data_IF_883791723440
#
_entry.id   IF_883791723440
#
_cell.length_a   1.000
_cell.length_b   1.000
_cell.length_c   1.000
_cell.angle_alpha   90.00
_cell.angle_beta   90.00
_cell.angle_gamma   90.00
#
_symmetry.space_group_name_H-M   'P 1'
#
loop_
_entity.id
_entity.type
_entity.pdbx_description
1 polymer ?
#
# COMPACT_ATOMS: atom_id res chain seq x y z
N UNK A 1 -3.47 27.61 13.34
CA UNK A 1 -1.90 27.40 13.06
C UNK A 1 -1.12 28.55 11.88
N UNK A 2 -0.35 28.94 11.72
CA UNK A 2 0.21 29.52 10.65
C UNK A 2 1.36 28.61 9.83
N UNK A 3 1.26 27.95 8.95
CA UNK A 3 2.32 27.02 7.99
C UNK A 3 3.15 28.02 7.50
N UNK A 4 4.71 27.87 7.93
CA UNK A 4 5.58 28.49 6.86
C UNK A 4 6.11 27.34 6.11
N UNK A 5 6.42 27.61 5.18
CA UNK A 5 7.38 26.49 4.02
C UNK A 5 8.33 26.84 4.28
N UNK A 6 9.26 25.73 4.22
CA UNK A 6 10.96 25.84 4.50
C UNK A 6 11.37 25.45 3.24
N UNK A 7 12.21 25.96 2.57
CA UNK A 7 13.09 25.87 1.14
C UNK A 7 14.44 25.12 0.94
N UNK A 8 14.57 24.69 0.55
CA UNK A 8 16.22 24.21 0.82
C UNK A 8 17.65 24.97 0.60
N UNK A 9 18.67 25.37 1.04
CA UNK A 9 19.38 25.92 0.91
C UNK A 9 20.46 25.76 0.31
N UNK A 10 20.42 27.05 -0.77
CA UNK A 10 21.18 27.10 -1.76
C UNK A 10 22.60 26.89 -1.71
N UNK A 11 24.04 26.13 -2.03
CA UNK A 11 25.00 25.72 -2.32
C UNK A 11 25.75 27.23 -1.57
N UNK A 12 25.64 28.16 -2.70
CA UNK A 12 25.78 29.57 -1.97
C UNK A 12 25.58 30.45 -1.32
N UNK A 13 24.63 30.02 -0.27
CA UNK A 13 24.37 30.22 0.89
C UNK A 13 24.94 29.64 2.24
N UNK A 14 25.32 27.64 1.96
CA UNK A 14 26.11 26.71 1.98
C UNK A 14 27.19 27.14 3.07
N UNK A 15 28.11 28.03 1.75
CA UNK A 15 29.59 27.81 1.80
C UNK A 15 29.79 28.57 2.35
N UNK A 16 29.77 30.19 3.03
CA UNK A 16 30.09 30.61 3.73
C UNK A 16 29.82 30.70 4.97
N UNK A 17 29.17 29.36 5.24
CA UNK A 17 28.87 28.94 6.62
C UNK A 17 29.79 27.66 6.78
N UNK A 18 30.23 27.20 5.79
CA UNK A 18 31.29 26.30 6.45
C UNK A 18 32.30 26.71 6.22
N UNK A 19 32.94 27.92 5.48
CA UNK A 19 34.08 28.84 5.69
C UNK A 19 34.01 29.33 6.86
N UNK A 20 32.88 29.76 7.73
CA UNK A 20 33.20 30.13 8.98
C UNK A 20 33.47 29.19 10.01
N UNK A 21 32.67 28.19 9.74
CA UNK A 21 32.77 26.66 10.86
C UNK A 21 34.69 26.16 10.63
N UNK A 22 35.19 26.29 9.51
CA UNK A 22 36.60 26.24 9.45
C UNK A 22 37.32 27.36 9.87
N UNK A 23 37.13 28.18 9.64
CA UNK A 23 37.93 29.40 10.41
C UNK A 23 37.67 29.40 11.87
N UNK A 24 36.93 29.21 12.21
CA UNK A 24 36.63 28.55 14.21
C UNK A 24 37.04 27.74 14.89
N UNK A 25 36.99 26.31 14.27
CA UNK A 25 37.70 25.42 14.30
C UNK A 25 38.90 24.85 14.06
N UNK A 26 39.94 25.87 13.19
CA UNK A 26 41.62 25.68 12.45
C UNK A 26 41.36 24.78 11.62
N UNK A 27 40.26 24.74 10.88
CA UNK A 27 40.49 23.17 9.47
C UNK A 27 40.89 23.87 8.45
N UNK A 28 42.23 23.74 8.27
CA UNK A 28 43.07 23.81 6.89
C UNK A 28 41.78 22.85 5.89
N UNK A 29 42.14 23.77 4.83
CA UNK A 29 40.95 23.12 3.20
C UNK A 29 41.85 24.29 1.67
N UNK A 30 41.41 23.49 0.90
CA UNK A 30 41.14 24.08 -0.86
C UNK A 30 39.70 24.51 -0.52
N UNK A 31 39.64 25.82 -0.95
CA UNK A 31 38.26 26.20 -1.83
C UNK A 31 37.01 25.19 -2.10
N UNK A 32 38.36 24.56 -2.88
CA UNK A 32 37.12 23.36 -4.14
C UNK A 32 36.54 22.59 -3.17
N UNK A 33 37.26 21.88 -1.99
CA UNK A 33 36.60 20.77 -0.92
C UNK A 33 35.30 21.61 -0.45
N UNK A 34 35.51 22.90 -0.26
CA UNK A 34 34.02 23.71 0.68
C UNK A 34 33.15 23.38 -0.21
N UNK A 35 33.49 23.76 -1.58
CA UNK A 35 32.50 23.59 -3.04
C UNK A 35 32.16 22.71 -2.78
N UNK A 36 32.99 21.73 -3.24
CA UNK A 36 31.99 20.00 -3.48
C UNK A 36 31.39 19.63 -2.34
N UNK A 37 31.35 19.61 -1.51
CA UNK A 37 30.65 19.38 0.22
C UNK A 37 29.26 20.17 -0.17
N UNK A 38 29.67 21.70 -0.67
CA UNK A 38 28.25 22.67 -0.29
C UNK A 38 27.07 22.02 -1.65
N UNK A 39 28.47 21.86 -2.54
CA UNK A 39 26.94 21.04 -3.89
C UNK A 39 26.67 19.72 -3.45
N UNK A 40 27.11 18.95 -2.61
CA UNK A 40 26.89 17.33 -2.71
C UNK A 40 25.66 17.38 -1.90
N UNK A 41 25.42 18.25 -1.06
CA UNK A 41 24.95 18.36 0.17
C UNK A 41 22.80 18.81 -0.20
N UNK A 42 22.65 18.87 -1.74
CA UNK A 42 21.12 19.03 -1.81
C UNK A 42 20.65 20.11 -1.48
N UNK A 43 21.25 20.81 -0.70
CA UNK A 43 20.51 21.75 -0.25
C UNK A 43 20.50 21.27 1.71
N UNK A 44 20.31 20.60 2.49
CA UNK A 44 20.98 20.59 3.57
C UNK A 44 22.18 20.80 4.39
N UNK A 45 22.14 21.96 5.15
CA UNK A 45 22.87 22.46 5.48
C UNK A 45 23.46 21.86 6.97
N UNK A 46 22.65 20.86 7.70
CA UNK A 46 23.19 19.99 8.71
C UNK A 46 24.24 18.78 8.00
N UNK A 47 23.70 18.38 7.07
CA UNK A 47 24.55 17.09 6.20
C UNK A 47 25.71 18.20 5.70
N UNK A 48 25.59 19.20 4.99
CA UNK A 48 27.10 19.71 5.13
C UNK A 48 28.11 20.04 6.14
N UNK A 49 27.67 19.95 7.35
CA UNK A 49 28.53 20.38 8.86
C UNK A 49 28.47 18.96 9.06
N UNK A 50 27.79 18.18 9.18
CA UNK A 50 28.56 16.67 9.46
C UNK A 50 29.37 16.34 8.75
N UNK A 51 29.41 16.46 7.42
CA UNK A 51 30.39 15.80 5.73
C UNK A 51 31.51 16.81 6.46
N UNK A 52 31.50 17.86 6.68
CA UNK A 52 32.76 18.94 6.80
C UNK A 52 33.49 18.30 8.32
N UNK A 53 32.27 17.62 8.74
CA UNK A 53 33.31 17.07 10.33
C UNK A 53 33.56 15.89 10.34
N UNK A 54 33.33 15.50 9.45
CA UNK A 54 33.52 13.83 9.45
C UNK A 54 35.23 14.04 8.01
N UNK A 55 35.28 14.95 7.58
CA UNK A 55 36.68 15.21 6.57
C UNK A 55 37.70 15.58 7.32
N UNK A 56 36.95 16.60 7.98
CA UNK A 56 38.17 17.55 9.31
C UNK A 56 38.75 16.21 10.24
N UNK A 57 38.08 15.30 10.69
CA UNK A 57 38.56 14.54 11.75
C UNK A 57 39.67 13.33 10.90
N UNK A 58 39.03 13.33 9.85
CA UNK A 58 39.54 12.01 9.29
C UNK A 58 41.32 12.75 8.04
N UNK A 59 41.24 13.92 8.07
CA UNK A 59 42.34 14.60 7.27
C UNK A 59 42.92 16.12 7.98
N UNK A 60 43.88 16.12 7.89
CA UNK A 60 45.27 17.23 8.61
C UNK A 60 44.21 18.29 8.21
N UNK A 61 44.16 18.31 6.75
CA UNK A 61 44.13 19.36 5.38
C UNK A 61 42.90 18.84 4.40
N UNK A 62 41.78 19.54 4.47
CA UNK A 62 40.40 19.27 3.63
C UNK A 62 41.32 19.47 1.84
N UNK A 63 41.20 18.49 1.08
CA UNK A 63 41.26 18.50 -0.04
C UNK A 63 40.38 18.38 -0.85
N UNK A 64 39.71 18.64 -2.28
CA UNK A 64 38.90 18.13 -3.40
C UNK A 64 39.10 16.71 -3.11
N UNK A 65 39.76 16.00 -3.24
CA UNK A 65 40.39 14.36 -3.17
C UNK A 65 39.44 13.68 -2.37
N UNK A 66 39.68 14.24 -1.24
CA UNK A 66 39.22 13.21 0.42
C UNK A 66 37.61 14.13 0.08
N UNK A 67 36.91 15.04 -0.47
CA UNK A 67 35.68 14.78 -0.33
C UNK A 67 34.89 13.96 -1.35
N UNK A 68 35.67 13.88 -2.98
CA UNK A 68 35.25 12.89 -3.60
C UNK A 68 35.46 11.60 -3.55
N UNK A 69 36.30 11.23 -2.61
CA UNK A 69 36.33 9.70 -2.42
C UNK A 69 35.13 9.57 -0.80
N UNK A 70 34.68 10.60 -0.16
CA UNK A 70 33.91 10.65 0.84
C UNK A 70 32.24 11.25 0.12
N UNK A 71 32.12 11.12 -0.74
CA UNK A 71 30.82 11.40 -1.81
C UNK A 71 30.09 10.13 -1.30
N UNK A 72 28.93 10.60 -0.81
CA UNK A 72 27.69 9.72 -0.61
C UNK A 72 27.18 9.20 -2.37
N UNK A 73 26.92 7.95 -2.07
CA UNK A 73 26.25 7.60 -3.55
C UNK A 73 25.45 8.28 -3.52
N UNK A 74 25.81 9.03 -4.56
CA UNK A 74 24.71 10.34 -5.43
C UNK A 74 23.33 9.69 -5.51
N UNK A 75 22.52 9.21 -5.00
CA UNK A 75 21.39 8.54 -5.52
C UNK A 75 20.95 9.23 -6.72
N UNK A 76 21.16 8.09 -7.61
CA UNK A 76 20.73 8.31 -9.09
C UNK A 76 19.58 8.73 -9.31
N UNK A 77 19.03 9.93 -9.65
CA UNK A 77 17.60 9.96 -9.79
C UNK A 77 16.71 8.88 -10.54
N UNK A 78 15.60 8.54 -9.94
CA UNK A 78 15.06 7.14 -10.76
C UNK A 78 14.60 7.01 -11.92
N UNK A 79 14.57 8.40 -12.52
CA UNK A 79 14.76 8.22 -13.77
C UNK A 79 15.96 8.35 -14.87
N UNK A 80 16.85 8.42 -14.19
CA UNK A 80 18.69 8.59 -15.42
C UNK A 80 18.42 7.19 -14.46
N UNK A 81 18.42 6.04 -13.91
CA UNK A 81 18.54 5.08 -13.12
C UNK A 81 17.70 4.29 -14.88
N UNK A 82 16.08 4.48 -14.82
CA UNK A 82 15.44 4.18 -15.88
C UNK A 82 15.66 4.09 -17.15
N UNK A 83 16.42 5.05 -17.39
CA UNK A 83 16.98 5.49 -18.77
C UNK A 83 18.42 4.81 -18.97
N UNK A 84 19.25 4.44 -17.98
CA UNK A 84 20.42 3.04 -17.83
C UNK A 84 20.02 2.08 -18.08
N UNK A 85 19.22 1.52 -17.07
CA UNK A 85 18.64 0.12 -17.28
C UNK A 85 17.91 -0.15 -18.36
N UNK A 86 17.04 1.02 -18.86
CA UNK A 86 16.21 0.33 -20.17
C UNK A 86 17.29 0.59 -21.58
N UNK A 87 17.99 1.57 -21.67
CA UNK A 87 18.74 1.57 -22.66
C UNK A 87 20.48 1.45 -22.83
N UNK A 88 20.57 1.34 -21.98
CA UNK A 88 22.45 2.13 -21.98
C UNK A 88 23.09 0.65 -21.30
N UNK A 89 22.88 0.22 -19.88
CA UNK A 89 23.46 -0.47 -19.22
C UNK A 89 23.36 -2.22 -19.79
N UNK A 90 24.25 -3.24 -19.17
CA UNK A 90 24.38 -4.52 -19.47
C UNK A 90 23.77 -4.99 -17.89
N UNK A 91 23.37 -6.19 -18.16
CA UNK A 91 22.57 -7.09 -16.88
C UNK A 91 23.87 -6.68 -15.29
N UNK A 92 24.76 -6.83 -15.88
CA UNK A 92 25.91 -6.59 -14.16
C UNK A 92 26.03 -4.75 -14.28
N UNK A 93 26.00 -4.10 -14.74
CA UNK A 93 26.18 -2.37 -14.97
C UNK A 93 24.46 -2.33 -13.83
N UNK A 94 23.38 -2.78 -14.97
CA UNK A 94 22.12 -2.48 -14.05
C UNK A 94 21.44 -2.56 -12.56
N UNK A 95 22.50 -3.89 -12.51
CA UNK A 95 21.92 -4.59 -11.33
C UNK A 95 23.14 -3.44 -10.24
N UNK A 96 24.29 -3.02 -10.81
CA UNK A 96 25.20 -2.26 -9.71
C UNK A 96 24.57 -0.47 -9.41
N UNK A 97 24.14 -0.37 -10.52
CA UNK A 97 23.59 0.84 -10.88
C UNK A 97 22.13 0.92 -10.00
N UNK A 98 21.20 0.05 -10.05
CA UNK A 98 20.33 -0.10 -8.83
C UNK A 98 20.55 -0.10 -7.53
N UNK A 99 21.87 -0.01 -7.05
CA UNK A 99 22.09 -0.21 -5.78
C UNK A 99 22.40 1.44 -5.25
N UNK A 100 22.10 2.11 -6.51
CA UNK A 100 22.05 3.68 -6.20
C UNK A 100 21.23 4.45 -6.35
N UNK A 101 19.97 3.85 -6.71
CA UNK A 101 18.46 4.11 -7.22
C UNK A 101 17.90 4.43 -5.90
N UNK A 102 17.05 5.68 -5.41
CA UNK A 102 16.45 6.00 -4.31
C UNK A 102 14.84 5.37 -4.18
N UNK A 103 14.67 4.04 -4.04
CA UNK A 103 14.14 3.47 -4.65
C UNK A 103 14.26 1.87 -3.67
N UNK A 104 13.31 1.34 -2.77
CA UNK A 104 13.57 0.08 -2.36
C UNK A 104 13.04 -1.16 -3.27
N UNK A 105 13.71 -2.09 -3.42
CA UNK A 105 13.32 -3.18 -4.53
C UNK A 105 11.78 -3.52 -4.46
N UNK A 106 10.90 -3.52 -3.50
CA UNK A 106 9.15 -3.11 -3.48
C UNK A 106 8.56 -2.05 -4.15
N UNK A 107 8.92 -1.13 -4.31
CA UNK A 107 8.56 0.11 -5.21
C UNK A 107 9.70 0.31 -6.48
N UNK A 108 10.51 0.18 -7.00
CA UNK A 108 11.43 -0.33 -7.38
C UNK A 108 10.98 -0.86 -9.05
N UNK A 109 10.45 -2.29 -8.30
CA UNK A 109 9.33 -3.27 -9.65
C UNK A 109 8.79 -2.35 -10.09
N UNK A 110 7.73 -1.37 -9.73
CA UNK A 110 6.39 -0.92 -10.44
C UNK A 110 7.14 0.40 -11.32
N UNK A 111 7.95 0.97 -10.82
CA UNK A 111 8.92 1.99 -11.40
C UNK A 111 9.31 1.36 -13.22
N UNK A 112 10.07 0.23 -13.15
CA UNK A 112 10.76 -0.51 -14.08
C UNK A 112 9.16 -0.88 -14.56
N UNK A 113 8.13 -1.82 -14.54
CA UNK A 113 7.30 -2.29 -15.18
C UNK A 113 6.33 -1.60 -16.04
N UNK A 114 5.84 -0.11 -15.20
CA UNK A 114 4.99 0.71 -15.95
C UNK A 114 6.00 1.51 -17.20
N UNK A 115 7.30 1.00 -16.79
CA UNK A 115 8.15 2.19 -17.89
C UNK A 115 8.97 1.37 -18.91
N UNK A 116 8.89 0.36 -18.77
CA UNK A 116 9.70 -0.97 -19.87
C UNK A 116 8.61 -0.65 -21.14
N UNK A 117 7.60 -0.76 -21.11
CA UNK A 117 7.05 -0.87 -22.38
C UNK A 117 7.50 0.56 -23.25
N UNK A 118 7.06 1.56 -22.89
CA UNK A 118 7.84 2.37 -23.71
C UNK A 118 8.70 2.63 -24.33
N UNK A 119 9.80 1.88 -24.51
CA UNK A 119 10.87 1.44 -25.13
C UNK A 119 11.01 -0.10 -25.73
N UNK A 120 10.60 -1.14 -25.00
CA UNK A 120 10.82 -2.31 -25.47
C UNK A 120 9.14 -3.18 -25.99
N UNK A 121 9.18 -3.57 -26.88
CA UNK A 121 8.10 -4.23 -27.51
C UNK A 121 8.48 -5.91 -28.06
N UNK A 122 6.94 -6.38 -28.74
CA UNK A 122 7.09 -7.76 -29.14
C UNK A 122 7.81 -9.20 -27.72
N UNK A 123 8.54 -9.37 -28.51
CA UNK A 123 9.08 -10.72 -27.30
C UNK A 123 10.47 -10.58 -26.68
N UNK A 124 10.70 -9.13 -26.70
CA UNK A 124 11.65 -8.47 -25.79
C UNK A 124 10.93 -7.79 -24.06
N UNK A 125 9.82 -7.40 -24.87
CA UNK A 125 9.02 -7.05 -23.88
C UNK A 125 8.50 -8.30 -23.06
N UNK A 126 8.34 -9.28 -23.81
CA UNK A 126 7.66 -11.06 -22.67
C UNK A 126 8.84 -11.45 -22.17
N UNK A 127 10.21 -10.69 -22.39
CA UNK A 127 11.07 -11.50 -21.90
C UNK A 127 11.41 -10.94 -20.45
N UNK A 128 11.88 -9.67 -20.56
CA UNK A 128 11.63 -8.60 -19.76
C UNK A 128 10.33 -8.69 -18.40
N UNK A 129 8.64 -8.88 -19.10
CA UNK A 129 8.15 -9.40 -18.08
C UNK A 129 8.32 -10.72 -17.49
N UNK A 130 8.99 -11.61 -17.57
CA UNK A 130 8.80 -12.99 -17.32
C UNK A 130 9.73 -12.60 -16.40
N UNK A 131 11.25 -11.98 -16.32
CA UNK A 131 12.15 -11.58 -15.61
C UNK A 131 11.35 -10.56 -14.15
N UNK A 132 10.35 -9.89 -14.58
CA UNK A 132 9.43 -8.90 -13.73
C UNK A 132 8.68 -9.94 -12.60
N UNK A 133 7.71 -10.86 -13.63
CA UNK A 133 7.21 -11.36 -12.91
C UNK A 133 7.91 -13.05 -12.41
N UNK A 134 9.35 -13.11 -11.66
CA UNK A 134 10.34 -13.82 -10.94
C UNK A 134 10.66 -12.83 -10.14
N UNK A 135 10.87 -11.31 -10.30
CA UNK A 135 11.19 -10.42 -9.25
C UNK A 135 9.72 -10.88 -7.90
N UNK A 136 8.50 -10.57 -8.65
CA UNK A 136 7.37 -10.42 -7.93
C UNK A 136 7.30 -11.72 -6.90
N UNK A 137 7.24 -12.55 -8.00
CA UNK A 137 7.57 -14.28 -6.41
C UNK A 137 8.45 -14.12 -5.92
N UNK A 138 9.55 -13.55 -5.55
CA UNK A 138 10.67 -13.26 -4.87
C UNK A 138 10.28 -12.17 -3.53
N UNK A 139 9.76 -11.10 -4.19
CA UNK A 139 8.62 -10.25 -3.30
C UNK A 139 7.64 -10.72 -2.58
N UNK A 140 7.00 -11.50 -2.99
CA UNK A 140 6.22 -12.15 -2.46
C UNK A 140 6.77 -12.89 -1.22
N UNK A 141 7.70 -13.60 -1.35
CA UNK A 141 8.63 -14.47 -0.34
C UNK A 141 9.05 -13.60 0.62
N UNK A 142 9.55 -12.41 0.54
CA UNK A 142 10.28 -11.40 1.34
C UNK A 142 8.72 -10.53 1.80
N UNK A 143 7.61 -10.83 1.79
CA UNK A 143 6.35 -10.09 2.87
C UNK A 143 5.95 -10.84 3.10
N UNK A 144 5.63 -12.44 2.79
CA UNK A 144 5.31 -13.79 3.70
C UNK A 144 6.39 -14.18 5.00
N UNK A 145 7.51 -13.98 4.45
CA UNK A 145 8.60 -14.36 5.68
C UNK A 145 9.07 -12.89 6.47
N UNK A 146 8.90 -12.13 5.86
CA UNK A 146 10.05 -10.87 6.25
C UNK A 146 11.50 -10.90 6.48
N UNK A 147 11.71 -11.72 5.27
CA UNK A 147 13.32 -12.09 4.83
C UNK A 147 13.79 -11.46 4.20
N UNK A 148 14.72 -10.07 4.52
CA UNK A 148 14.89 -9.05 3.12
C UNK A 148 16.26 -9.55 2.35
N UNK A 149 16.84 -11.12 3.04
CA UNK A 149 18.00 -11.56 2.37
C UNK A 149 17.57 -11.54 0.89
N UNK A 150 16.16 -12.11 0.38
CA UNK A 150 15.25 -12.59 -0.73
C UNK A 150 16.21 -11.12 -1.88
N UNK A 151 15.74 -9.69 -1.06
CA UNK A 151 15.55 -9.11 -2.08
C UNK A 151 17.26 -8.70 -3.07
N UNK A 152 18.51 -9.51 -2.77
CA UNK A 152 19.30 -9.62 -3.79
C UNK A 152 18.74 -10.40 -5.24
N UNK A 153 17.51 -11.49 -4.74
CA UNK A 153 16.96 -12.26 -6.04
C UNK A 153 16.00 -11.41 -6.81
N UNK A 154 15.24 -10.68 -5.97
CA UNK A 154 14.63 -9.70 -6.32
C UNK A 154 15.08 -8.90 -7.32
N UNK A 155 15.90 -7.88 -7.16
CA UNK A 155 16.93 -7.18 -7.76
C UNK A 155 17.31 -7.65 -8.83
N UNK A 156 18.29 -8.70 -8.81
CA UNK A 156 18.81 -9.09 -9.97
C UNK A 156 17.62 -9.48 -10.99
N UNK A 157 16.68 -9.82 -10.54
CA UNK A 157 15.77 -10.32 -11.63
C UNK A 157 14.54 -8.95 -12.44
N UNK A 158 14.87 -8.15 -11.56
CA UNK A 158 13.79 -6.86 -11.80
C UNK A 158 14.95 -6.06 -12.87
N UNK A 159 16.23 -5.99 -12.34
CA UNK A 159 16.93 -5.06 -13.09
C UNK A 159 18.27 -5.88 -14.06
N UNK A 160 18.91 -6.66 -13.52
CA UNK A 160 19.73 -7.56 -14.87
C UNK A 160 19.05 -8.30 -15.93
N UNK A 161 18.19 -9.07 -15.36
CA UNK A 161 16.79 -9.58 -16.25
C UNK A 161 15.88 -8.99 -17.06
N UNK A 162 15.76 -7.54 -17.03
CA UNK A 162 15.40 -6.75 -17.64
C UNK A 162 16.19 -6.06 -18.87
N UNK A 163 17.66 -5.86 -18.20
CA UNK A 163 18.16 -5.05 -19.04
C UNK A 163 18.99 -6.49 -19.97
N UNK A 164 19.06 -7.84 -19.58
CA UNK A 164 19.47 -8.96 -20.75
C UNK A 164 18.24 -9.06 -21.44
N UNK A 165 16.89 -8.70 -21.70
CA UNK A 165 16.27 -9.07 -22.17
C UNK A 165 16.04 -8.01 -23.56
N UNK A 166 16.97 -6.50 -23.45
CA UNK A 166 16.71 -5.93 -24.61
C UNK A 166 17.72 -6.50 -25.76
N UNK A 167 16.85 -6.48 -26.96
CA UNK A 167 17.72 -7.07 -28.05
C UNK A 167 18.38 -6.19 -28.86
N UNK A 168 17.84 -4.95 -29.01
CA UNK A 168 18.12 -4.13 -29.94
C UNK A 168 18.75 -2.50 -29.15
N UNK A 169 19.99 -1.85 -28.99
CA UNK A 169 20.23 -0.84 -28.76
C UNK A 169 19.09 0.22 -29.29
N UNK A 170 18.66 1.29 -27.58
CA UNK A 170 17.60 2.13 -27.54
C UNK A 170 18.38 3.38 -27.84
N UNK A 171 17.69 4.02 -28.34
CA UNK A 171 17.71 5.30 -28.91
C UNK A 171 17.06 6.38 -28.37
N UNK A 172 16.77 7.73 -28.62
CA UNK A 172 16.56 8.96 -28.35
C UNK A 172 15.43 9.14 -26.25
N UNK A 173 14.88 10.43 -26.80
CA UNK A 173 14.60 10.43 -25.64
C UNK A 173 12.83 9.94 -25.35
N UNK A 174 12.70 9.37 -24.00
CA UNK A 174 11.75 8.61 -23.25
C UNK A 174 11.17 9.30 -22.50
N UNK A 175 9.84 9.94 -22.33
CA UNK A 175 9.51 10.22 -21.36
C UNK A 175 8.79 9.33 -20.15
N UNK A 176 9.67 8.88 -18.96
CA UNK A 176 9.36 8.10 -17.58
C UNK A 176 8.98 8.86 -17.11
N UNK A 177 7.84 7.89 -16.25
CA UNK A 177 7.23 8.80 -15.25
C UNK A 177 6.89 7.49 -14.10
N UNK A 178 5.81 8.59 -13.14
CA UNK A 178 5.85 7.42 -11.76
C UNK A 178 4.93 6.22 -12.01
N UNK A 179 4.70 5.39 -11.05
CA UNK A 179 4.11 4.12 -11.07
C UNK A 179 2.81 4.20 -10.92
N UNK A 180 1.88 3.65 -11.69
CA UNK A 180 0.50 3.93 -11.70
C UNK A 180 -0.24 2.97 -10.78
N UNK A 181 0.79 1.84 -9.96
CA UNK A 181 0.41 0.81 -9.24
C UNK A 181 -0.64 1.12 -8.01
N UNK A 182 0.03 3.04 -7.49
CA UNK A 182 -0.39 2.96 -6.40
C UNK A 182 -1.61 3.87 -6.22
N UNK A 183 -2.17 4.11 -7.66
CA UNK A 183 -2.57 5.19 -8.37
C UNK A 183 -4.09 4.08 -8.28
N UNK A 184 -3.76 3.14 -8.95
CA UNK A 184 -4.66 1.81 -9.41
C UNK A 184 -5.14 0.48 -7.69
N UNK A 185 -4.40 1.15 -7.28
CA UNK A 185 -4.58 0.43 -5.69
C UNK A 185 -5.37 1.26 -4.73
N UNK A 186 -5.24 2.07 -4.48
CA UNK A 186 -6.32 3.44 -4.17
C UNK A 186 -7.60 3.63 -4.99
N UNK A 187 -7.93 3.96 -6.46
CA UNK A 187 -8.88 3.80 -6.95
C UNK A 187 -10.05 2.63 -6.53
N UNK A 188 -9.45 1.41 -6.59
CA UNK A 188 -9.63 0.35 -6.67
C UNK A 188 -10.41 -0.04 -5.43
N UNK A 189 -9.68 0.59 -3.98
CA UNK A 189 -9.50 0.19 -2.90
C UNK A 189 -11.32 0.04 -2.29
N UNK A 190 -11.82 1.49 -2.79
CA UNK A 190 -13.53 0.95 -2.57
C UNK A 190 -14.17 0.09 -3.17
N UNK A 191 -13.95 -0.11 -4.29
CA UNK A 191 -14.62 -1.25 -4.97
C UNK A 191 -14.43 -2.72 -4.45
N UNK A 192 -12.85 -2.89 -3.53
CA UNK A 192 -12.55 -3.79 -2.99
C UNK A 192 -13.21 -4.34 -1.89
N UNK A 193 -13.14 -3.01 -1.11
CA UNK A 193 -13.81 -2.96 0.43
C UNK A 193 -15.32 -3.46 0.47
N UNK A 194 -16.36 -2.76 -0.39
CA UNK A 194 -17.92 -3.30 -0.92
C UNK A 194 -17.66 -4.57 -1.20
N UNK A 195 -16.94 -4.86 -2.11
CA UNK A 195 -16.30 -6.59 -2.41
C UNK A 195 -16.42 -7.62 -1.43
N UNK A 196 -15.60 -7.30 -0.83
CA UNK A 196 -15.13 -8.00 0.43
C UNK A 196 -16.28 -7.95 1.35
N UNK A 197 -16.75 -7.18 2.13
CA UNK A 197 -17.74 -6.99 2.59
C UNK A 197 -18.82 -7.81 2.56
N UNK A 198 -19.36 -7.92 1.09
CA UNK A 198 -20.28 -8.80 0.95
C UNK A 198 -19.79 -9.66 0.73
N UNK A 199 -18.78 -10.60 0.44
CA UNK A 199 -18.34 -11.80 0.01
C UNK A 199 -17.80 -12.03 1.54
N UNK A 200 -18.00 -11.43 2.53
CA UNK A 200 -17.58 -11.81 4.21
C UNK A 200 -19.26 -12.38 4.62
N UNK A 201 -20.36 -11.77 4.19
CA UNK A 201 -21.58 -11.71 5.13
C UNK A 201 -22.15 -13.44 4.27
N UNK A 202 -21.84 -13.35 2.66
CA UNK A 202 -21.69 -14.31 2.00
C UNK A 202 -21.20 -15.58 2.57
N UNK A 203 -20.29 -15.50 2.91
CA UNK A 203 -19.35 -16.60 3.57
C UNK A 203 -19.79 -17.02 4.75
N UNK A 204 -19.92 -15.91 5.77
CA UNK A 204 -20.86 -16.60 6.90
C UNK A 204 -21.52 -16.60 7.33
N UNK A 205 -22.47 -16.63 6.36
CA UNK A 205 -24.24 -17.29 6.22
C UNK A 205 -23.99 -18.31 5.81
N UNK A 206 -23.30 -18.61 4.77
CA UNK A 206 -23.27 -20.06 3.73
C UNK A 206 -21.94 -20.78 4.52
N UNK A 207 -21.22 -20.64 5.41
CA UNK A 207 -20.29 -22.13 5.67
C UNK A 207 -19.39 -21.98 5.33
N UNK A 208 -19.07 -21.28 4.29
CA UNK A 208 -17.97 -21.36 2.92
C UNK A 208 -16.58 -20.24 3.28
N UNK A 209 -15.81 -20.42 2.35
CA UNK A 209 -14.69 -19.55 2.47
C UNK A 209 -15.06 -18.40 1.52
N UNK A 210 -14.38 -16.95 1.83
CA UNK A 210 -14.65 -15.81 1.36
C UNK A 210 -14.16 -15.93 -0.29
N UNK A 211 -13.20 -17.01 -0.10
CA UNK A 211 -12.85 -17.31 -1.96
C UNK A 211 -13.87 -17.83 -2.74
N UNK A 212 -14.66 -19.03 -2.16
CA UNK A 212 -15.70 -19.44 -2.90
C UNK A 212 -16.89 -18.40 -2.84
N UNK A 213 -17.27 -17.61 -1.84
CA UNK A 213 -18.44 -16.60 -1.64
C UNK A 213 -18.06 -15.20 -2.82
N UNK A 214 -16.98 -15.00 -3.06
CA UNK A 214 -16.64 -14.28 -4.06
C UNK A 214 -16.68 -15.03 -5.56
N UNK A 215 -16.45 -15.86 -5.75
CA UNK A 215 -15.68 -16.31 -7.12
C UNK A 215 -17.29 -17.30 -7.28
N UNK A 216 -17.89 -17.83 -6.57
CA UNK A 216 -18.78 -18.79 -6.64
C UNK A 216 -20.31 -18.59 -6.81
N UNK A 217 -20.45 -17.43 -5.81
CA UNK A 217 -22.12 -17.54 -5.29
C UNK A 217 -22.08 -15.70 -5.73
N UNK A 218 -21.10 -14.83 -5.65
CA UNK A 218 -22.03 -13.57 -5.64
C UNK A 218 -21.94 -12.97 -7.10
N UNK A 219 -21.11 -14.16 -8.11
CA UNK A 219 -21.26 -13.52 -9.63
C UNK A 219 -23.01 -14.30 -9.97
N UNK A 220 -23.43 -14.74 -9.52
CA UNK A 220 -24.92 -14.98 -9.65
C UNK A 220 -25.69 -14.32 -9.11
N UNK A 221 -25.19 -13.89 -7.45
CA UNK A 221 -26.50 -12.92 -7.13
C UNK A 221 -26.66 -11.87 -8.05
N UNK A 222 -25.43 -10.93 -8.49
CA UNK A 222 -25.35 -9.81 -9.31
C UNK A 222 -25.88 -10.46 -10.88
N UNK A 223 -26.19 -11.29 -11.30
CA UNK A 223 -26.57 -11.53 -12.52
C UNK A 223 -28.16 -11.52 -12.02
N UNK A 224 -28.81 -12.65 -11.22
CA UNK A 224 -30.26 -12.69 -10.80
C UNK A 224 -30.92 -11.11 -10.02
N UNK A 225 -29.63 -10.38 -9.89
CA UNK A 225 -30.42 -9.22 -9.26
C UNK A 225 -29.77 -8.07 -9.74
N UNK A 226 -29.54 -8.39 -10.90
CA UNK A 226 -29.07 -7.28 -12.08
C UNK A 226 -30.22 -6.08 -12.33
N UNK A 227 -29.45 -4.69 -12.03
CA UNK A 227 -30.37 -3.40 -11.64
C UNK A 227 -31.92 -3.47 -10.93
N UNK A 228 -31.48 -4.39 -9.60
CA UNK A 228 -32.78 -4.75 -9.20
C UNK A 228 -33.92 -5.39 -9.86
N UNK A 229 -33.71 -5.73 -10.94
CA UNK A 229 -34.88 -6.31 -11.97
C UNK A 229 -35.61 -7.19 -10.77
N UNK A 230 -35.20 -7.87 -10.08
CA UNK A 230 -35.82 -8.83 -9.15
C UNK A 230 -36.27 -8.37 -7.97
N UNK A 231 -36.87 -7.33 -7.66
CA UNK A 231 -37.15 -6.93 -6.68
C UNK A 231 -37.06 -7.86 -5.13
N UNK A 232 -38.22 -8.73 -5.55
CA UNK A 232 -38.44 -9.46 -4.15
C UNK A 232 -37.05 -10.59 -4.01
N UNK A 233 -36.17 -11.01 -4.87
CA UNK A 233 -34.69 -11.47 -4.71
C UNK A 233 -33.83 -10.69 -4.07
N UNK A 234 -33.88 -9.60 -4.37
CA UNK A 234 -33.14 -8.44 -4.08
C UNK A 234 -32.82 -7.99 -2.57
N UNK A 235 -34.72 -7.95 -2.10
CA UNK A 235 -35.01 -7.24 -0.66
C UNK A 235 -34.12 -8.83 0.17
N UNK A 236 -34.45 -9.84 -0.42
CA UNK A 236 -34.17 -11.26 0.56
C UNK A 236 -32.51 -11.07 0.76
N UNK A 237 -32.12 -10.86 -0.53
CA UNK A 237 -30.30 -10.98 -0.52
C UNK A 237 -29.97 -9.70 0.46
N UNK A 238 -30.48 -8.81 0.36
CA UNK A 238 -29.79 -7.99 0.87
C UNK A 238 -30.05 -8.36 2.64
N UNK A 239 -31.62 -8.34 2.82
CA UNK A 239 -31.92 -8.74 4.40
C UNK A 239 -30.84 -9.61 4.91
N UNK A 240 -30.83 -10.97 3.82
CA UNK A 240 -29.86 -12.19 4.32
C UNK A 240 -28.53 -11.87 4.56
N UNK A 241 -27.77 -11.10 3.99
CA UNK A 241 -26.57 -10.98 3.50
C UNK A 241 -26.27 -9.46 4.66
N UNK A 242 -27.24 -8.75 5.15
CA UNK A 242 -27.11 -7.84 6.02
C UNK A 242 -26.61 -6.45 5.07
N UNK A 243 -26.77 -6.30 4.06
CA UNK A 243 -26.23 -5.47 3.28
C UNK A 243 -26.82 -4.17 3.10
N UNK A 244 -25.82 -3.24 2.97
CA UNK A 244 -26.48 -1.82 3.39
C UNK A 244 -26.60 -0.98 1.38
N UNK A 245 -26.82 -0.20 1.36
CA UNK A 245 -27.18 0.82 0.21
C UNK A 245 -26.01 1.05 -0.76
N UNK A 246 -24.86 0.68 -0.46
CA UNK A 246 -23.65 0.90 -1.26
C UNK A 246 -23.37 -0.77 -1.71
N UNK A 247 -23.58 -1.63 -1.09
CA UNK A 247 -23.47 -3.10 -1.05
C UNK A 247 -24.26 -3.47 -2.04
N UNK A 248 -25.46 -3.40 -2.10
CA UNK A 248 -26.71 -3.68 -2.75
C UNK A 248 -26.34 -2.69 -4.31
N UNK A 249 -25.84 -1.70 -4.16
CA UNK A 249 -25.76 -0.85 -5.58
C UNK A 249 -24.75 -1.65 -6.22
N UNK A 250 -23.71 -2.11 -5.29
CA UNK A 250 -22.37 -2.74 -6.15
C UNK A 250 -22.87 -4.33 -6.67
N UNK A 251 -23.48 -5.02 -5.78
CA UNK A 251 -23.59 -6.26 -6.48
C UNK A 251 -24.64 -6.21 -7.69
N UNK A 252 -25.70 -5.42 -7.44
CA UNK A 252 -26.75 -5.26 -8.57
C UNK A 252 -26.25 -4.34 -10.16
N UNK A 253 -25.35 -3.61 -9.55
CA UNK A 253 -24.69 -2.61 -11.15
C UNK A 253 -25.94 -1.04 -10.80
N UNK A 254 -26.48 -0.88 -9.56
CA UNK A 254 -27.33 0.28 -9.67
C UNK A 254 -26.86 0.99 -8.89
N UNK A 255 -27.20 2.41 -8.99
CA UNK A 255 -26.85 3.52 -8.50
C UNK A 255 -27.37 3.57 -6.93
N UNK A 256 -26.12 3.78 -5.94
CA UNK A 256 -26.71 3.87 -4.54
C UNK A 256 -27.55 5.13 -4.31
N UNK A 257 -27.35 6.10 -4.26
CA UNK A 257 -28.25 7.01 -3.98
C UNK A 257 -29.85 7.02 -5.07
N UNK A 258 -30.23 5.89 -5.96
CA UNK A 258 -31.49 5.33 -6.42
C UNK A 258 -32.85 5.42 -5.52
N UNK A 259 -33.85 5.53 -5.37
CA UNK A 259 -34.92 5.75 -4.32
C UNK A 259 -35.14 3.58 -4.87
N UNK A 260 -34.97 3.44 -5.66
CA UNK A 260 -35.09 2.00 -5.57
C UNK A 260 -34.26 1.31 -4.91
N UNK A 261 -32.73 1.59 -4.61
CA UNK A 261 -31.98 0.97 -4.21
C UNK A 261 -32.53 0.98 -2.51
N UNK A 262 -32.56 2.58 -2.19
CA UNK A 262 -33.18 2.58 -0.80
C UNK A 262 -34.51 1.83 0.03
N UNK A 263 -35.70 1.98 -0.89
CA UNK A 263 -36.49 0.66 -0.96
C UNK A 263 -36.19 -0.49 -1.07
N UNK A 264 -35.21 -0.83 -1.12
CA UNK A 264 -34.88 -2.67 -1.31
C UNK A 264 -34.25 -2.32 0.10
N UNK A 265 -32.98 -1.66 0.61
CA UNK A 265 -32.41 -1.69 1.75
C UNK A 265 -33.80 -1.42 3.00
N UNK A 266 -34.77 -0.42 2.97
CA UNK A 266 -35.93 -0.65 3.56
C UNK A 266 -36.72 -1.57 3.88
N UNK A 267 -37.08 -2.13 2.94
CA UNK A 267 -37.70 -3.55 3.35
C UNK A 267 -37.08 -4.63 3.93
N UNK A 268 -35.59 -4.76 3.36
CA UNK A 268 -34.56 -5.67 3.86
C UNK A 268 -35.08 -5.38 5.53
N UNK A 269 -34.57 -4.31 6.05
CA UNK A 269 -34.78 -4.06 7.49
C UNK A 269 -35.79 -4.35 8.04
N UNK A 270 -37.12 -4.31 7.43
CA UNK A 270 -38.15 -4.65 7.86
C UNK A 270 -38.63 -6.34 7.63
N UNK A 271 -37.85 -6.82 7.05
CA UNK A 271 -37.97 -8.35 6.90
C UNK A 271 -37.61 -8.63 8.13
N UNK A 272 -35.74 -8.00 7.90
CA UNK A 272 -35.11 -8.69 9.41
C UNK A 272 -35.67 -8.53 10.86
N UNK A 273 -36.30 -7.48 10.78
CA UNK A 273 -37.13 -7.19 11.91
C UNK A 273 -38.21 -8.33 12.27
N UNK A 274 -39.26 -8.25 11.40
CA UNK A 274 -40.30 -9.47 11.51
C UNK A 274 -39.58 -11.04 11.73
N UNK A 275 -38.45 -11.25 10.84
CA UNK A 275 -37.48 -12.80 11.21
C UNK A 275 -37.27 -12.41 12.59
N UNK A 276 -36.41 -11.62 13.68
CA UNK A 276 -36.08 -11.45 14.73
C UNK A 276 -37.06 -11.44 15.67
N UNK A 277 -38.35 -11.03 15.34
CA UNK A 277 -39.21 -10.85 16.13
C UNK A 277 -39.86 -12.74 16.16
N UNK A 278 -40.46 -13.21 14.61
CA UNK A 278 -40.22 -14.61 14.97
C UNK A 278 -39.96 -15.62 15.51
N UNK A 279 -38.54 -15.57 15.23
CA UNK A 279 -37.40 -16.30 16.22
C UNK A 279 -37.63 -16.21 17.87
N UNK A 280 -37.61 -14.40 18.01
CA UNK A 280 -37.69 -14.46 19.41
C UNK A 280 -39.32 -15.27 20.00
N UNK A 281 -40.33 -14.97 19.27
CA UNK A 281 -41.11 -15.58 19.52
C UNK A 281 -41.57 -17.07 20.08
N UNK A 282 -40.71 -17.59 19.00
CA UNK A 282 -40.52 -19.56 18.70
C UNK A 282 -39.88 -19.65 20.15
N UNK A 283 -38.52 -18.95 19.95
CA UNK A 283 -37.49 -19.13 21.70
C UNK A 283 -38.20 -19.25 22.49
N UNK A 284 -39.33 -18.70 23.24
CA UNK A 284 -39.77 -18.37 24.51
C UNK A 284 -41.57 -19.75 24.27
N UNK A 285 -41.64 -20.71 23.21
CA UNK A 285 -42.94 -21.34 23.06
C UNK A 285 -42.82 -22.57 23.50
N UNK A 286 -41.66 -22.69 24.29
CA UNK A 286 -41.04 -24.17 24.73
C UNK A 286 -40.61 -23.74 26.33
N UNK A 287 -40.64 -22.93 27.07
CA UNK A 287 -40.49 -22.45 28.40
C UNK A 287 -40.95 -22.75 29.22
N UNK A 288 -41.48 -23.89 29.80
CA UNK A 288 -42.72 -23.92 30.66
C UNK A 288 -41.55 -23.30 32.32
N UNK A 289 -42.13 -22.63 32.29
CA UNK A 289 -41.44 -21.87 33.84
C UNK A 289 -41.97 -23.33 35.01
N UNK A 290 -41.10 -24.14 35.51
CA UNK A 290 -41.53 -24.61 36.49
C UNK A 290 -41.39 -23.58 37.57
N UNK A 291 -42.62 -23.47 37.78
CA UNK A 291 -42.45 -22.14 39.45
C UNK A 291 -42.29 -23.47 40.78
N UNK A 292 -40.65 -23.76 40.40
CA UNK A 292 -40.15 -24.26 42.08
C UNK A 292 -40.34 -22.90 43.40
N UNK A 293 -40.90 -23.29 44.51
CA UNK A 293 -40.63 -22.54 45.37
C UNK A 293 -39.04 -22.33 45.98
N UNK A 294 -39.11 -21.31 46.58
CA UNK A 294 -37.70 -21.07 47.24
C UNK A 294 -37.40 -22.25 48.31
N UNK A 295 -36.52 -22.91 48.16
CA UNK A 295 -36.26 -23.57 49.54
C UNK A 295 -34.87 -23.19 49.85
N UNK A 296 -35.04 -22.21 51.16
CA UNK A 296 -33.89 -22.04 51.84
C UNK A 296 -33.06 -23.55 52.15
N UNK A 297 -31.66 -23.26 52.18
CA UNK A 297 -30.95 -24.52 52.63
C UNK A 297 -29.42 -23.80 52.78
N UNK A 298 -28.75 -23.91 53.84
CA UNK A 298 -27.55 -23.66 53.98
C UNK A 298 -26.35 -24.80 54.58
N UNK A 299 -25.23 -23.73 53.90
CA UNK A 299 -23.67 -24.37 54.83
C UNK A 299 -23.54 -25.75 54.20
N UNK A 300 -21.82 -25.58 52.85
CA UNK A 300 -20.98 -25.83 53.70
C UNK A 300 -19.91 -25.52 52.70
N UNK A 301 -18.63 -25.45 53.22
CA UNK A 301 -17.27 -24.80 52.51
C UNK A 301 -16.56 -25.90 51.56
N UNK A 302 -16.06 -25.15 50.71
CA UNK A 302 -14.59 -25.72 50.65
C UNK A 302 -13.39 -24.64 49.52
N UNK A 303 -12.91 -23.91 50.49
CA UNK A 303 -11.84 -23.25 50.42
C UNK A 303 -10.32 -24.13 49.22
N UNK A 304 -10.03 -23.73 48.26
CA UNK A 304 -8.26 -23.80 47.89
C UNK A 304 -7.69 -22.60 47.25
N UNK A 305 -7.52 -21.97 48.09
CA UNK A 305 -6.25 -20.78 47.58
C UNK A 305 -5.09 -21.06 46.26
N UNK A 306 -5.21 -19.86 45.51
CA UNK A 306 -4.07 -19.56 45.00
C UNK A 306 -3.95 -18.35 44.02
N UNK A 307 -3.76 -16.95 44.78
CA UNK A 307 -3.25 -15.74 43.83
C UNK A 307 -2.94 -15.37 42.49
N UNK A 308 -2.69 -14.33 42.43
CA UNK A 308 -2.98 -13.44 40.65
C UNK A 308 -1.64 -13.21 40.16
N UNK A 309 -1.92 -12.80 38.81
CA UNK A 309 -0.65 -12.36 38.47
C UNK A 309 -0.92 -11.46 37.77
N UNK A 310 -0.76 -10.00 37.71
CA UNK A 310 -1.03 -9.14 37.03
C UNK A 310 0.16 -9.20 35.80
N UNK A 311 -0.54 -8.45 34.61
CA UNK A 311 0.05 -7.85 33.43
C UNK A 311 -0.39 -7.52 32.94
N UNK A 312 -0.08 -6.15 33.09
CA UNK A 312 -0.64 -4.45 32.40
C UNK A 312 -0.55 -4.95 30.72
N UNK A 313 -1.52 -4.63 29.99
CA UNK A 313 -1.25 -4.32 28.30
C UNK A 313 -1.97 -3.20 28.15
N UNK A 314 -1.80 -1.99 27.98
CA UNK A 314 -1.85 -0.37 27.11
C UNK A 314 -2.95 -0.66 26.51
N UNK A 315 -3.64 0.72 26.57
CA UNK A 315 -4.47 0.78 25.66
C UNK A 315 -3.92 1.86 24.30
N UNK A 316 -4.58 1.59 23.18
CA UNK A 316 -4.17 2.02 22.39
C UNK A 316 -5.64 2.88 21.60
N UNK A 317 -5.74 4.67 21.27
CA UNK A 317 -7.11 5.09 21.62
C UNK A 317 -6.86 5.75 19.95
N UNK A 318 -8.20 5.02 19.31
CA UNK A 318 -8.64 5.10 17.70
C UNK A 318 -8.99 6.88 17.98
N UNK A 319 -8.44 7.42 17.24
CA UNK A 319 -8.88 8.71 16.58
C UNK A 319 -9.21 8.35 15.47
N UNK A 320 -10.21 9.36 15.72
CA UNK A 320 -11.24 9.33 14.08
C UNK A 320 -11.30 10.82 13.63
N UNK A 321 -11.37 11.07 12.33
CA UNK A 321 -11.47 12.08 11.52
C UNK A 321 -10.27 12.72 10.52
N UNK A 322 -10.81 12.91 9.11
CA UNK A 322 -12.08 12.97 8.71
C UNK A 322 -11.92 13.24 6.77
N UNK A 323 -13.21 12.69 6.76
CA UNK A 323 -13.83 12.97 5.61
C UNK A 323 -13.71 14.43 4.35
N UNK A 324 -13.12 13.84 3.09
CA UNK A 324 -13.74 15.84 2.45
C UNK A 324 -13.92 14.98 1.25
N UNK A 325 -15.03 15.13 1.16
CA UNK A 325 -15.53 14.63 -0.45
C UNK A 325 -15.66 15.34 -1.69
N UNK A 326 -15.03 15.00 -2.60
CA UNK A 326 -14.86 15.65 -3.87
C UNK A 326 -15.70 14.43 -5.19
N UNK A 327 -16.92 14.76 -5.47
CA UNK A 327 -17.59 14.46 -6.49
C UNK A 327 -16.51 14.45 -7.88
N UNK A 328 -16.89 13.48 -8.85
CA UNK A 328 -16.85 13.41 -10.03
C UNK A 328 -17.37 12.06 -10.88
N UNK A 329 -18.36 12.00 -12.03
CA UNK A 329 -18.52 11.10 -12.35
C UNK A 329 -17.75 10.36 -13.30
N UNK A 330 -17.63 9.04 -13.59
CA UNK A 330 -17.26 8.45 -14.81
C UNK A 330 -18.52 7.08 -15.35
N UNK A 331 -19.44 7.33 -16.14
CA UNK A 331 -19.93 5.75 -16.49
C UNK A 331 -18.90 5.05 -17.71
N UNK A 332 -18.52 3.97 -17.53
CA UNK A 332 -18.12 3.30 -17.99
C UNK A 332 -17.85 1.69 -17.97
N UNK A 333 -19.36 0.92 -18.31
CA UNK A 333 -19.40 0.52 -19.66
C UNK A 333 -18.50 -1.09 -19.88
N UNK A 334 -19.34 -1.97 -18.98
CA UNK A 334 -18.91 -3.55 -19.23
C UNK A 334 -19.62 -4.50 -20.49
N UNK A 335 -19.04 -3.88 -21.07
CA UNK A 335 -19.58 -4.79 -22.36
C UNK A 335 -18.50 -4.83 -23.32
N UNK A 336 -17.67 -5.96 -23.61
CA UNK A 336 -16.94 -6.60 -24.43
C UNK A 336 -16.36 -7.84 -23.58
N UNK A 337 -16.69 -9.04 -23.66
CA UNK A 337 -15.73 -10.24 -22.99
C UNK A 337 -16.76 -11.00 -23.98
N UNK A 338 -16.69 -11.99 -25.01
CA UNK A 338 -16.95 -13.08 -25.95
C UNK A 338 -15.59 -13.76 -26.08
#
# INVERSE_FOLDING_TARGET
>A
CETIEFRDVSARSILPVLRDISRREDVEYEPEALEAIAESNSGDLRGAVNDLQALAEANERLTAEAVVTGDRDRTTGIFDFLDALIKEEDAEGALRASYDADETPDDLINWIEDNVPKDFHGVELADAYDSLANADRWLGRVRATQDYSYWRYASDAMTAGVAAARREPKSGWTRYGPPSYWSKLGRSRGTRDKRDYVAQHIAEVGGMSMASARNDVMPFLSAMTHHCRNRELTVTMAARYDLEAEHVAFVTGSGEDTDKVQGIVADAAELRDEEAVSHAEGAFEGATRTTGEPETGDGSDDEASADPTDTEGEGDQHQDAGDDSAADDSQSGLGDFC
#
